data_IF_115123145834
#
_entry.id   IF_115123145834
#
_cell.length_a   1.000
_cell.length_b   1.000
_cell.length_c   1.000
_cell.angle_alpha   90.00
_cell.angle_beta   90.00
_cell.angle_gamma   90.00
#
_symmetry.space_group_name_H-M   'P 1'
#
loop_
_entity.id
_entity.type
_entity.pdbx_description
1 polymer ?
#
# COMPACT_ATOMS: atom_id res chain seq x y z
N UNK A 1 5.99 -54.07 26.43
CA UNK A 1 5.80 -55.68 25.89
C UNK A 1 4.40 -55.31 24.88
N UNK A 2 5.07 -56.12 23.73
CA UNK A 2 5.64 -57.63 23.51
C UNK A 2 4.16 -58.24 23.26
N UNK A 3 3.88 -58.77 21.55
CA UNK A 3 4.66 -59.48 20.48
C UNK A 3 3.39 -59.31 19.68
N UNK A 4 4.24 -59.00 18.36
CA UNK A 4 4.21 -60.16 17.20
C UNK A 4 2.98 -61.48 17.07
N UNK A 5 2.65 -61.66 15.74
CA UNK A 5 3.77 -61.82 14.41
C UNK A 5 2.36 -62.84 13.32
N UNK A 6 2.46 -62.87 12.10
CA UNK A 6 2.22 -64.18 11.47
C UNK A 6 0.98 -63.94 10.44
N UNK A 7 1.61 -64.25 9.30
CA UNK A 7 1.05 -64.96 8.18
C UNK A 7 -0.42 -65.15 7.40
N UNK A 8 -0.39 -65.39 6.42
CA UNK A 8 0.04 -66.00 5.25
C UNK A 8 -0.57 -65.73 3.89
N UNK A 9 0.23 -65.92 2.71
CA UNK A 9 0.41 -65.90 1.27
C UNK A 9 -0.73 -66.81 0.70
N UNK A 10 -0.17 -66.59 -1.34
CA UNK A 10 -0.55 -67.30 -2.37
C UNK A 10 -2.01 -67.31 -2.22
N UNK A 11 -2.62 -67.19 -3.65
CA UNK A 11 -1.95 -67.72 -5.00
C UNK A 11 -1.87 -67.40 -6.03
N UNK A 12 -1.03 -67.53 -7.05
CA UNK A 12 -1.05 -66.91 -8.58
C UNK A 12 -1.70 -68.58 -9.31
N UNK A 13 -2.18 -67.87 -10.74
CA UNK A 13 -2.11 -68.47 -12.09
C UNK A 13 -2.55 -70.14 -11.98
N UNK A 14 -3.48 -70.17 -13.89
CA UNK A 14 -3.63 -71.45 -13.85
C UNK A 14 -4.56 -70.45 -15.29
N UNK A 15 -4.24 -71.34 -16.26
CA UNK A 15 -4.73 -72.16 -17.52
C UNK A 15 -6.03 -71.98 -18.72
N UNK A 16 -6.05 -71.51 -19.64
CA UNK A 16 -6.18 -72.10 -20.72
C UNK A 16 -7.36 -73.07 -21.37
N UNK A 17 -7.78 -72.67 -22.70
CA UNK A 17 -8.19 -74.12 -23.39
C UNK A 17 -9.20 -73.25 -24.43
N UNK A 18 -8.99 -73.60 -25.54
CA UNK A 18 -10.04 -74.42 -26.42
C UNK A 18 -11.46 -73.99 -26.73
N UNK A 19 -12.35 -74.37 -27.85
CA UNK A 19 -11.72 -74.82 -29.33
C UNK A 19 -12.81 -74.68 -29.72
N UNK A 20 -13.11 -74.53 -31.50
CA UNK A 20 -14.13 -74.70 -32.42
C UNK A 20 -14.96 -76.42 -32.35
N UNK A 21 -15.99 -76.42 -33.17
CA UNK A 21 -15.76 -77.56 -34.17
C UNK A 21 -16.66 -76.91 -35.30
N UNK A 22 -16.06 -77.37 -37.18
CA UNK A 22 -16.61 -78.14 -37.65
C UNK A 22 -18.17 -77.64 -38.63
N UNK A 23 -18.14 -77.65 -39.50
CA UNK A 23 -17.51 -78.35 -41.24
C UNK A 23 -18.68 -78.47 -42.02
N UNK A 24 -18.92 -78.18 -43.28
CA UNK A 24 -19.05 -78.88 -44.37
C UNK A 24 -18.84 -78.43 -45.74
N UNK A 25 -17.96 -78.83 -47.04
CA UNK A 25 -17.84 -78.97 -47.99
C UNK A 25 -18.45 -79.95 -48.52
N UNK A 26 -18.52 -79.93 -49.97
CA UNK A 26 -18.30 -78.70 -51.42
C UNK A 26 -19.39 -79.35 -52.24
N UNK A 27 -19.70 -78.45 -53.44
CA UNK A 27 -19.60 -79.16 -54.79
C UNK A 27 -19.63 -77.89 -56.14
N UNK A 28 -19.50 -77.92 -56.68
CA UNK A 28 -19.34 -77.32 -58.09
C UNK A 28 -20.44 -76.65 -58.52
N UNK A 29 -20.50 -75.67 -59.61
CA UNK A 29 -21.25 -75.02 -60.38
C UNK A 29 -20.49 -73.83 -60.98
N UNK A 30 -19.54 -73.68 -61.63
CA UNK A 30 -18.79 -72.96 -62.88
C UNK A 30 -19.82 -73.13 -63.97
N UNK A 31 -20.78 -72.08 -64.39
CA UNK A 31 -21.21 -71.73 -65.59
C UNK A 31 -22.45 -70.79 -65.50
N UNK A 32 -22.75 -70.16 -64.86
CA UNK A 32 -24.58 -69.76 -65.46
C UNK A 32 -24.17 -68.54 -64.89
N UNK A 33 -23.17 -67.49 -64.52
CA UNK A 33 -23.21 -66.50 -64.36
C UNK A 33 -22.38 -65.78 -64.91
N UNK A 34 -21.91 -66.10 -66.27
CA UNK A 34 -21.48 -65.68 -67.17
C UNK A 34 -22.38 -64.80 -68.24
N UNK A 35 -23.80 -65.07 -68.35
CA UNK A 35 -24.60 -64.56 -69.02
C UNK A 35 -25.67 -63.42 -68.89
N UNK A 36 -25.68 -62.87 -67.50
CA UNK A 36 -27.09 -61.84 -67.07
C UNK A 36 -26.11 -60.53 -66.55
N UNK A 37 -24.40 -60.74 -66.93
CA UNK A 37 -23.89 -59.12 -66.87
C UNK A 37 -23.89 -58.57 -68.37
N UNK A 38 -24.07 -59.56 -69.32
CA UNK A 38 -24.11 -58.74 -71.23
C UNK A 38 -25.17 -58.22 -71.48
N UNK A 39 -26.30 -57.91 -70.97
CA UNK A 39 -27.66 -57.58 -71.05
C UNK A 39 -27.79 -56.07 -70.03
N UNK A 40 -27.11 -55.70 -69.12
CA UNK A 40 -27.22 -54.45 -68.79
C UNK A 40 -26.06 -53.42 -69.06
N UNK A 41 -25.35 -53.87 -69.86
CA UNK A 41 -23.86 -53.11 -70.78
C UNK A 41 -24.41 -52.64 -71.64
N UNK A 42 -25.59 -52.88 -72.86
CA UNK A 42 -25.94 -52.56 -73.84
C UNK A 42 -27.09 -51.17 -73.88
N UNK A 43 -27.67 -51.02 -72.78
CA UNK A 43 -29.01 -50.23 -72.32
C UNK A 43 -28.24 -48.54 -72.09
N UNK A 44 -27.18 -48.70 -71.90
CA UNK A 44 -26.32 -47.35 -70.81
C UNK A 44 -25.78 -46.52 -71.85
N UNK A 45 -25.50 -47.28 -73.16
CA UNK A 45 -24.56 -46.92 -74.63
C UNK A 45 -25.61 -46.45 -75.73
N UNK A 46 -27.02 -46.55 -75.45
CA UNK A 46 -27.90 -45.61 -76.27
C UNK A 46 -28.52 -43.94 -76.23
N UNK A 47 -28.25 -43.66 -74.54
CA UNK A 47 -28.36 -42.46 -73.88
C UNK A 47 -27.71 -41.35 -74.56
N UNK A 48 -26.22 -42.12 -74.29
CA UNK A 48 -25.15 -40.87 -74.79
C UNK A 48 -24.92 -40.54 -76.03
N UNK A 49 -25.09 -41.19 -77.17
CA UNK A 49 -25.09 -41.00 -78.17
C UNK A 49 -25.81 -39.96 -78.72
N UNK A 50 -27.18 -39.40 -78.06
CA UNK A 50 -28.15 -39.03 -78.77
C UNK A 50 -28.18 -37.61 -78.03
N UNK A 51 -27.20 -37.11 -76.69
CA UNK A 51 -27.26 -36.03 -75.91
C UNK A 51 -26.06 -35.53 -76.54
N UNK A 52 -25.41 -35.82 -77.27
CA UNK A 52 -23.93 -34.90 -78.22
C UNK A 52 -24.08 -34.49 -79.14
N UNK A 53 -25.54 -35.03 -79.98
CA UNK A 53 -25.53 -34.33 -81.40
C UNK A 53 -26.54 -33.76 -81.15
N UNK A 54 -26.80 -32.77 -80.60
CA UNK A 54 -28.13 -31.58 -80.37
C UNK A 54 -27.32 -30.35 -79.92
N UNK A 55 -26.13 -30.49 -79.24
CA UNK A 55 -25.76 -29.19 -79.02
C UNK A 55 -24.68 -28.57 -80.21
N UNK A 56 -24.39 -29.29 -81.24
CA UNK A 56 -23.77 -28.86 -82.29
C UNK A 56 -24.09 -27.73 -83.45
N UNK A 57 -25.31 -27.76 -83.24
CA UNK A 57 -26.08 -26.58 -84.19
C UNK A 57 -26.67 -25.45 -83.45
N UNK A 58 -25.80 -24.52 -83.10
CA UNK A 58 -26.26 -22.72 -82.77
C UNK A 58 -25.12 -22.36 -82.53
N UNK A 59 -24.80 -21.66 -83.01
CA UNK A 59 -23.43 -20.64 -82.70
C UNK A 59 -23.83 -19.54 -81.36
N UNK A 60 -23.38 -18.98 -80.31
CA UNK A 60 -23.02 -17.91 -79.62
C UNK A 60 -21.56 -17.71 -79.33
N UNK A 61 -20.81 -16.78 -79.74
CA UNK A 61 -19.94 -16.25 -79.16
C UNK A 61 -19.95 -15.09 -78.04
N UNK A 62 -19.84 -15.92 -76.74
CA UNK A 62 -19.28 -14.47 -76.21
C UNK A 62 -18.05 -14.83 -75.05
N UNK A 63 -16.67 -13.72 -75.85
CA UNK A 63 -16.01 -12.98 -74.87
C UNK A 63 -14.79 -13.88 -73.95
N UNK A 64 -13.93 -13.85 -74.29
CA UNK A 64 -12.45 -14.11 -74.08
C UNK A 64 -12.12 -13.22 -72.30
N UNK A 65 -13.12 -13.77 -71.18
CA UNK A 65 -12.10 -13.33 -69.86
C UNK A 65 -10.51 -13.62 -69.91
N UNK A 66 -9.63 -13.48 -70.28
CA UNK A 66 -8.26 -13.74 -70.45
C UNK A 66 -7.48 -14.36 -68.84
N UNK A 67 -7.10 -15.82 -69.30
CA UNK A 67 -6.14 -16.18 -68.25
C UNK A 67 -5.67 -15.35 -67.09
N UNK A 68 -5.27 -13.76 -68.23
CA UNK A 68 -4.71 -12.44 -67.16
C UNK A 68 -5.17 -11.68 -66.01
N UNK A 69 -6.67 -11.76 -66.27
CA UNK A 69 -7.31 -11.58 -64.91
C UNK A 69 -7.21 -12.80 -63.68
N UNK A 70 -7.68 -13.82 -64.23
CA UNK A 70 -7.37 -14.93 -63.02
C UNK A 70 -6.36 -14.97 -62.04
N UNK A 71 -4.78 -14.78 -62.60
CA UNK A 71 -3.74 -14.73 -62.00
C UNK A 71 -3.42 -13.47 -60.85
N UNK A 72 -4.18 -12.49 -61.35
CA UNK A 72 -3.91 -10.94 -61.13
C UNK A 72 -5.17 -10.61 -59.62
N UNK A 73 -6.59 -11.62 -59.91
CA UNK A 73 -7.45 -11.88 -58.86
C UNK A 73 -6.18 -12.81 -57.57
N UNK A 74 -5.97 -13.87 -58.01
CA UNK A 74 -5.38 -14.87 -57.02
C UNK A 74 -4.18 -14.06 -56.59
N UNK A 75 -3.43 -13.24 -57.16
CA UNK A 75 -2.28 -12.35 -56.22
C UNK A 75 -2.20 -11.05 -55.34
N UNK A 76 -3.72 -10.77 -55.77
CA UNK A 76 -4.55 -9.83 -55.11
C UNK A 76 -4.73 -10.66 -53.92
N UNK A 77 -5.89 -11.51 -53.55
CA UNK A 77 -6.05 -12.44 -52.37
C UNK A 77 -5.23 -13.14 -51.83
N UNK A 78 -3.80 -12.93 -51.92
CA UNK A 78 -2.68 -13.50 -51.77
C UNK A 78 -2.38 -12.27 -50.48
N UNK A 79 -2.46 -10.75 -51.53
CA UNK A 79 -1.79 -9.56 -51.05
C UNK A 79 -2.52 -9.17 -49.90
N UNK A 80 -3.90 -9.31 -50.01
CA UNK A 80 -4.70 -8.99 -48.99
C UNK A 80 -4.82 -10.13 -47.85
N UNK A 81 -4.24 -11.09 -47.80
CA UNK A 81 -4.27 -12.24 -46.96
C UNK A 81 -3.04 -11.38 -46.12
N UNK A 82 -1.70 -11.46 -46.53
CA UNK A 82 -0.84 -10.46 -45.91
C UNK A 82 -0.96 -9.63 -45.35
N UNK A 83 -1.72 -8.68 -45.86
CA UNK A 83 -2.24 -7.36 -45.48
C UNK A 83 -2.80 -7.53 -43.84
N UNK A 84 -3.93 -8.31 -43.93
CA UNK A 84 -4.54 -8.57 -42.82
C UNK A 84 -4.20 -9.52 -41.71
N UNK A 85 -2.95 -10.28 -42.04
CA UNK A 85 -1.89 -10.74 -41.14
C UNK A 85 -1.09 -9.53 -40.77
N UNK A 86 -1.02 -8.61 -41.34
CA UNK A 86 0.18 -7.99 -40.79
C UNK A 86 -1.07 -6.65 -39.88
N UNK A 87 -2.09 -6.04 -39.74
CA UNK A 87 -3.17 -5.95 -39.34
C UNK A 87 -3.05 -6.42 -37.82
N UNK A 88 -3.46 -7.42 -38.33
CA UNK A 88 -3.42 -8.45 -36.90
C UNK A 88 -1.85 -8.53 -35.94
N UNK A 89 -1.39 -8.58 -36.56
CA UNK A 89 -0.02 -8.64 -36.03
C UNK A 89 0.59 -7.30 -34.97
N UNK A 90 0.35 -6.28 -36.06
CA UNK A 90 0.46 -5.01 -35.81
C UNK A 90 -0.47 -4.45 -34.91
N UNK A 91 -1.45 -4.70 -34.71
CA UNK A 91 -2.93 -4.73 -33.64
C UNK A 91 -1.89 -5.67 -32.15
N UNK A 92 -1.90 -6.91 -32.92
CA UNK A 92 -1.27 -7.81 -31.39
C UNK A 92 0.21 -7.16 -30.55
N UNK A 93 0.84 -6.92 -31.57
CA UNK A 93 1.96 -6.05 -30.65
C UNK A 93 1.81 -4.52 -30.09
N UNK A 94 0.84 -3.60 -30.21
CA UNK A 94 0.85 -2.21 -29.93
C UNK A 94 -0.35 -2.12 -29.27
N UNK A 95 -0.94 -3.24 -28.42
CA UNK A 95 -2.40 -3.53 -27.86
C UNK A 95 -2.65 -2.55 -26.74
N UNK A 96 -1.51 -2.27 -26.06
CA UNK A 96 -1.36 -0.62 -25.45
C UNK A 96 -1.81 0.42 -25.36
N UNK A 97 -0.82 0.60 -26.41
CA UNK A 97 -0.89 2.38 -26.71
C UNK A 97 -2.22 2.37 -27.55
N UNK A 98 -3.07 1.33 -28.66
CA UNK A 98 -4.14 1.16 -28.82
C UNK A 98 -5.41 1.11 -27.86
N UNK A 99 -5.51 0.56 -26.61
CA UNK A 99 -6.18 0.85 -25.75
C UNK A 99 -6.38 2.10 -24.79
N UNK A 100 -5.31 2.90 -25.06
CA UNK A 100 -5.33 3.87 -24.77
C UNK A 100 -5.38 5.30 -25.44
N UNK A 101 -5.78 5.24 -26.51
CA UNK A 101 -5.86 5.39 -27.78
C UNK A 101 -7.46 5.23 -27.93
N UNK A 102 -8.11 4.41 -27.84
CA UNK A 102 -9.51 4.08 -27.81
C UNK A 102 -10.41 4.66 -26.73
N UNK A 103 -9.79 4.54 -25.31
CA UNK A 103 -10.30 5.26 -24.18
C UNK A 103 -10.26 6.70 -24.44
N UNK A 104 -9.30 7.33 -25.33
CA UNK A 104 -9.71 8.52 -25.33
C UNK A 104 -10.64 9.19 -26.11
N UNK A 105 -10.19 8.23 -27.27
CA UNK A 105 -11.43 8.96 -28.39
C UNK A 105 -12.88 8.29 -28.29
N UNK A 106 -13.29 7.65 -27.51
CA UNK A 106 -14.80 7.13 -27.89
C UNK A 106 -15.25 6.67 -26.13
N UNK A 107 -14.15 7.16 -25.33
CA UNK A 107 -14.65 7.07 -23.86
C UNK A 107 -15.11 5.54 -23.52
N UNK A 108 -14.64 4.42 -23.64
CA UNK A 108 -15.05 3.30 -23.72
C UNK A 108 -13.79 2.45 -23.93
N UNK A 109 -13.83 1.08 -23.18
CA UNK A 109 -12.71 0.16 -22.97
C UNK A 109 -12.95 -0.64 -24.81
N UNK A 110 -11.54 -0.73 -25.22
CA UNK A 110 -11.58 -1.21 -26.60
C UNK A 110 -12.15 -2.77 -26.50
N UNK A 111 -12.98 -3.35 -27.23
CA UNK A 111 -13.33 -4.70 -27.63
C UNK A 111 -12.83 -5.85 -26.64
N UNK A 112 -11.44 -5.65 -27.24
CA UNK A 112 -10.53 -6.31 -26.85
C UNK A 112 -9.20 -6.45 -26.15
N UNK A 113 -9.67 -5.40 -25.22
CA UNK A 113 -8.46 -4.63 -24.77
C UNK A 113 -8.21 -5.72 -23.36
N UNK A 114 -8.84 -6.79 -22.95
CA UNK A 114 -9.01 -8.04 -22.27
C UNK A 114 -7.41 -8.68 -22.40
N UNK A 115 -7.17 -8.97 -24.14
CA UNK A 115 -6.45 -9.39 -24.69
C UNK A 115 -4.97 -8.93 -24.43
N UNK A 116 -4.17 -7.94 -24.11
CA UNK A 116 -3.61 -7.19 -23.72
C UNK A 116 -2.57 -7.81 -22.10
N UNK A 117 -3.89 -8.41 -21.51
CA UNK A 117 -3.70 -8.73 -19.77
C UNK A 117 -3.68 -10.25 -19.64
N UNK A 118 -3.89 -11.18 -21.10
CA UNK A 118 -3.23 -12.38 -21.26
C UNK A 118 -2.11 -12.48 -21.71
N UNK A 119 -1.11 -13.87 -21.33
CA UNK A 119 -0.02 -14.33 -21.24
C UNK A 119 1.01 -13.71 -22.76
N UNK A 120 -0.35 -14.22 -23.31
CA UNK A 120 0.16 -14.18 -24.89
C UNK A 120 0.10 -12.27 -25.43
N UNK A 121 -0.71 -11.58 -24.59
CA UNK A 121 -0.86 -10.47 -24.95
C UNK A 121 0.63 -9.81 -24.58
N UNK A 122 1.21 -10.01 -23.23
CA UNK A 122 2.17 -9.62 -22.69
C UNK A 122 3.27 -9.56 -23.52
N UNK A 123 3.50 -10.78 -24.00
CA UNK A 123 4.86 -11.28 -24.79
C UNK A 123 4.88 -10.14 -26.17
N UNK A 124 3.65 -10.09 -26.38
CA UNK A 124 3.51 -9.00 -28.08
C UNK A 124 3.91 -7.77 -27.28
N UNK A 125 3.22 -7.29 -26.69
CA UNK A 125 3.72 -5.82 -25.51
C UNK A 125 5.31 -5.86 -25.45
N UNK A 126 6.14 -7.10 -24.88
CA UNK A 126 7.63 -6.98 -24.57
C UNK A 126 8.32 -7.18 -25.67
N UNK A 127 7.71 -7.37 -26.74
CA UNK A 127 8.71 -7.75 -28.33
C UNK A 127 7.97 -6.07 -29.23
N UNK A 128 7.35 -5.61 -28.73
CA UNK A 128 7.45 -3.85 -29.29
C UNK A 128 8.42 -3.27 -27.96
N UNK A 129 8.81 -3.61 -26.60
CA UNK A 129 9.43 -2.92 -25.79
C UNK A 129 10.96 -3.12 -26.62
N UNK A 130 11.07 -4.55 -27.24
CA UNK A 130 12.49 -5.09 -27.29
C UNK A 130 12.87 -4.12 -28.51
N UNK A 131 11.99 -4.02 -29.37
CA UNK A 131 11.98 -3.68 -30.76
C UNK A 131 12.03 -1.48 -30.95
N UNK A 132 11.69 -0.90 -29.98
CA UNK A 132 11.78 -0.15 -30.07
C UNK A 132 12.64 0.84 -29.31
N UNK A 133 13.29 0.18 -28.05
CA UNK A 133 14.03 1.13 -26.93
C UNK A 133 15.45 0.15 -26.75
N UNK A 134 15.90 -0.70 -27.19
CA UNK A 134 17.38 -1.51 -27.47
C UNK A 134 17.82 -2.10 -25.63
N UNK A 135 16.79 -2.26 -25.45
CA UNK A 135 16.62 -2.76 -23.80
C UNK A 135 16.30 -4.34 -23.79
N UNK A 136 17.51 -5.19 -24.87
CA UNK A 136 17.42 -6.43 -24.95
C UNK A 136 17.07 -7.38 -23.07
N UNK A 137 17.75 -6.62 -22.29
CA UNK A 137 17.35 -7.44 -21.30
C UNK A 137 16.15 -7.02 -20.37
N UNK A 138 15.40 -6.32 -20.62
CA UNK A 138 14.13 -6.04 -19.92
C UNK A 138 13.07 -6.32 -20.75
N UNK A 139 13.43 -6.48 -22.03
CA UNK A 139 12.47 -7.43 -23.16
C UNK A 139 12.41 -8.80 -22.86
N UNK A 140 13.75 -9.31 -22.71
CA UNK A 140 13.88 -11.14 -22.52
C UNK A 140 13.29 -11.16 -21.16
N UNK A 141 14.05 -10.57 -20.33
CA UNK A 141 12.94 -10.33 -18.98
C UNK A 141 11.67 -10.21 -18.46
N UNK A 142 10.85 -9.28 -19.12
CA UNK A 142 9.70 -9.24 -19.17
C UNK A 142 8.88 -10.59 -20.36
N UNK A 143 9.58 -11.00 -21.62
CA UNK A 143 8.85 -12.62 -21.77
C UNK A 143 8.90 -13.72 -20.81
N UNK A 144 9.96 -14.05 -20.48
CA UNK A 144 10.21 -15.20 -19.61
C UNK A 144 9.58 -14.73 -18.41
N UNK A 145 9.17 -13.87 -17.39
CA UNK A 145 8.48 -13.46 -16.97
C UNK A 145 6.35 -14.06 -17.49
N UNK A 146 6.81 -13.47 -18.45
CA UNK A 146 5.18 -13.75 -18.93
C UNK A 146 4.85 -15.20 -19.22
N UNK A 147 5.83 -15.82 -19.98
CA UNK A 147 5.80 -17.29 -20.33
C UNK A 147 5.80 -18.30 -18.79
N UNK A 148 6.85 -18.04 -17.97
CA UNK A 148 7.15 -18.71 -16.80
C UNK A 148 5.67 -18.23 -15.83
N UNK A 149 5.23 -17.42 -15.87
CA UNK A 149 3.69 -16.80 -15.10
C UNK A 149 2.54 -18.01 -15.80
N UNK A 150 2.79 -17.86 -16.73
CA UNK A 150 1.84 -18.59 -17.63
C UNK A 150 1.77 -20.43 -17.61
N UNK A 151 3.31 -20.69 -17.84
CA UNK A 151 3.54 -22.25 -17.70
C UNK A 151 3.00 -22.44 -15.61
N UNK A 152 3.65 -21.85 -15.02
CA UNK A 152 3.54 -22.03 -13.58
C UNK A 152 1.85 -21.81 -13.06
N UNK A 153 1.12 -20.79 -13.92
CA UNK A 153 -0.48 -20.89 -14.08
C UNK A 153 -0.82 -22.24 -14.39
N UNK A 154 -0.80 -22.84 -15.21
CA UNK A 154 -0.99 -24.12 -15.89
C UNK A 154 -0.63 -25.16 -15.19
N UNK A 155 0.40 -25.57 -14.61
CA UNK A 155 0.92 -26.57 -14.36
C UNK A 155 0.93 -26.85 -12.92
N UNK A 156 0.91 -25.19 -11.81
CA UNK A 156 1.56 -24.94 -10.61
C UNK A 156 0.78 -24.37 -10.00
N UNK A 157 -0.39 -24.21 -10.54
CA UNK A 157 -1.31 -22.79 -9.34
C UNK A 157 -2.04 -23.34 -8.15
N UNK A 158 -2.30 -24.90 -8.45
CA UNK A 158 -2.98 -25.44 -6.70
C UNK A 158 -1.48 -25.33 -5.58
N UNK A 159 -0.37 -25.53 -6.31
CA UNK A 159 0.60 -25.56 -5.14
C UNK A 159 1.22 -24.00 -4.99
N UNK A 160 1.60 -23.18 -5.90
CA UNK A 160 1.60 -21.96 -5.31
C UNK A 160 0.78 -21.10 -4.47
N UNK A 161 -0.46 -21.19 -4.65
CA UNK A 161 -1.43 -20.84 -3.69
C UNK A 161 -1.47 -21.33 -2.09
N UNK A 162 -1.33 -22.72 -2.69
CA UNK A 162 -1.14 -23.23 -1.45
C UNK A 162 0.23 -22.11 -0.47
N UNK A 163 1.16 -22.65 -1.66
CA UNK A 163 2.66 -21.77 -0.59
C UNK A 163 2.36 -20.40 -0.37
N UNK A 164 2.00 -19.77 -1.46
CA UNK A 164 1.49 -17.92 -0.69
C UNK A 164 0.66 -17.99 0.49
N UNK A 165 -0.72 -18.58 0.56
CA UNK A 165 -1.53 -18.65 2.02
C UNK A 165 -0.36 -19.30 2.95
N UNK A 166 0.67 -19.98 3.30
CA UNK A 166 1.88 -20.43 3.73
C UNK A 166 2.57 -19.42 4.30
N UNK A 167 3.31 -18.64 3.10
CA UNK A 167 3.63 -17.48 3.34
C UNK A 167 3.09 -16.15 4.07
N UNK A 168 2.44 -16.18 3.46
CA UNK A 168 1.26 -15.15 4.15
C UNK A 168 1.14 -15.90 5.57
N UNK A 169 0.79 -16.96 6.05
CA UNK A 169 0.46 -16.98 7.16
C UNK A 169 1.98 -16.52 8.24
N UNK A 170 2.44 -17.07 8.12
CA UNK A 170 3.86 -17.13 8.68
C UNK A 170 4.20 -15.90 8.65
N UNK A 171 4.68 -14.91 7.56
CA UNK A 171 4.54 -13.29 7.98
C UNK A 171 3.64 -12.68 8.98
N UNK A 172 2.34 -13.51 8.63
CA UNK A 172 1.26 -12.54 9.74
C UNK A 172 1.92 -12.95 11.22
N UNK A 173 2.14 -14.25 11.26
CA UNK A 173 2.09 -14.97 12.77
C UNK A 173 3.84 -14.21 13.42
N UNK A 174 4.68 -13.86 12.44
CA UNK A 174 5.83 -13.47 12.63
C UNK A 174 5.38 -11.62 13.17
N UNK A 175 4.63 -11.21 12.30
CA UNK A 175 4.01 -10.04 12.95
C UNK A 175 3.60 -9.74 14.25
N UNK A 176 2.30 -10.56 14.38
CA UNK A 176 1.76 -10.93 15.49
C UNK A 176 2.97 -10.85 16.93
N UNK A 177 3.68 -11.73 16.48
CA UNK A 177 4.58 -11.92 17.71
C UNK A 177 5.86 -11.07 18.22
N UNK A 178 5.61 -10.31 16.82
CA UNK A 178 6.44 -9.04 17.01
C UNK A 178 6.12 -7.82 17.87
N UNK A 179 4.45 -7.78 17.46
CA UNK A 179 3.74 -6.72 18.02
C UNK A 179 3.19 -7.24 19.48
N UNK A 180 2.98 -8.37 19.62
CA UNK A 180 2.99 -8.80 21.38
C UNK A 180 4.30 -8.66 22.21
N UNK A 181 5.96 -8.59 22.20
CA UNK A 181 6.88 -8.62 22.41
C UNK A 181 6.78 -6.55 22.34
N UNK A 182 5.99 -6.20 21.27
CA UNK A 182 6.53 -4.16 21.83
C UNK A 182 5.30 -4.19 22.33
N UNK A 183 4.44 -4.90 22.71
CA UNK A 183 3.30 -4.39 23.55
C UNK A 183 3.69 -4.60 24.84
N UNK A 184 4.57 -5.80 25.61
CA UNK A 184 4.66 -6.02 26.43
C UNK A 184 6.24 -5.39 26.83
N UNK A 185 6.72 -4.89 25.54
CA UNK A 185 7.76 -3.64 26.41
C UNK A 185 7.55 -2.76 26.92
N UNK A 186 6.44 -2.01 26.01
CA UNK A 186 5.63 -0.29 26.13
C UNK A 186 4.75 -0.47 27.24
N UNK A 187 4.05 -1.66 27.90
CA UNK A 187 3.72 -1.89 29.54
C UNK A 187 4.83 -1.93 30.60
N UNK A 188 6.07 -2.65 30.43
CA UNK A 188 6.90 -2.80 31.56
C UNK A 188 7.45 -1.50 31.54
N UNK A 189 8.06 -0.49 30.26
CA UNK A 189 8.64 0.58 30.09
C UNK A 189 7.02 2.00 31.00
N UNK A 190 5.89 2.01 30.51
CA UNK A 190 5.00 2.61 30.89
C UNK A 190 4.49 2.33 32.36
N UNK A 191 5.10 1.07 33.23
CA UNK A 191 4.96 0.81 34.88
C UNK A 191 6.29 1.36 35.49
N UNK A 192 7.03 1.35 34.73
CA UNK A 192 8.52 2.08 35.18
C UNK A 192 8.10 3.88 35.32
N UNK A 193 8.47 4.21 34.30
CA UNK A 193 7.23 5.44 34.51
C UNK A 193 6.84 5.86 35.32
N UNK A 194 5.03 5.14 35.47
CA UNK A 194 4.29 5.25 36.42
C UNK A 194 4.57 5.64 37.51
N UNK A 195 5.80 4.22 37.87
CA UNK A 195 6.34 4.40 39.19
C UNK A 195 6.83 5.17 39.75
N UNK A 196 8.10 5.83 38.90
CA UNK A 196 8.78 7.35 39.52
C UNK A 196 8.26 8.26 39.09
N UNK A 197 6.74 8.18 38.50
CA UNK A 197 6.21 9.79 38.37
C UNK A 197 5.41 9.31 39.71
N UNK A 198 4.20 8.21 40.28
CA UNK A 198 3.99 8.41 41.59
C UNK A 198 4.93 8.66 42.81
N UNK A 199 6.14 8.34 42.48
CA UNK A 199 7.68 8.76 43.71
C UNK A 199 7.49 9.95 43.54
N UNK A 200 7.59 10.62 42.46
CA UNK A 200 7.54 12.43 42.28
C UNK A 200 6.56 13.34 42.58
N UNK A 201 5.55 12.66 42.32
CA UNK A 201 3.94 13.40 43.55
C UNK A 201 4.30 12.78 44.55
N UNK A 202 4.89 12.17 45.14
CA UNK A 202 4.78 11.48 46.34
C UNK A 202 5.96 12.39 47.03
N UNK A 203 6.93 12.78 46.35
CA UNK A 203 7.67 13.90 47.17
C UNK A 203 7.35 15.12 47.09
N UNK A 204 6.86 15.30 45.90
CA UNK A 204 6.75 17.00 46.06
C UNK A 204 5.49 17.09 46.96
N UNK A 205 4.49 16.16 47.07
CA UNK A 205 3.29 16.42 47.92
C UNK A 205 3.57 16.51 49.45
N UNK A 206 4.84 15.90 49.75
CA UNK A 206 5.71 16.08 51.56
C UNK A 206 6.83 17.29 51.33
N UNK A 207 7.04 17.76 50.29
CA UNK A 207 7.76 18.63 50.22
C UNK A 207 6.86 20.13 50.61
N UNK A 208 5.63 19.93 49.45
CA UNK A 208 4.70 20.67 49.37
C UNK A 208 3.86 21.31 51.20
N UNK A 209 3.22 19.76 51.53
CA UNK A 209 3.05 19.71 53.32
C UNK A 209 3.87 20.53 53.99
N UNK A 210 5.57 20.24 53.92
CA UNK A 210 6.68 20.91 55.05
C UNK A 210 6.96 22.53 54.58
N UNK A 211 6.53 22.76 52.74
CA UNK A 211 6.94 24.08 52.65
C UNK A 211 5.62 25.17 53.29
N UNK A 212 3.69 24.80 53.29
CA UNK A 212 3.20 25.21 54.31
C UNK A 212 2.73 25.08 55.10
N UNK A 213 3.57 24.19 56.12
CA UNK A 213 3.91 24.43 57.09
C UNK A 213 4.66 25.64 58.19
N UNK A 214 5.73 25.77 56.98
CA UNK A 214 6.87 26.34 57.19
C UNK A 214 7.26 27.94 56.97
N UNK A 215 6.89 27.78 55.28
CA UNK A 215 6.67 28.84 54.91
C UNK A 215 5.67 29.87 55.15
N UNK A 216 5.92 31.00 55.93
CA UNK A 216 4.80 32.21 55.79
C UNK A 216 5.01 32.35 54.12
N UNK A 217 3.55 33.00 54.13
CA UNK A 217 3.19 32.98 52.17
C UNK A 217 4.48 34.16 52.36
N UNK A 218 4.83 34.48 51.15
CA UNK A 218 5.88 35.23 51.37
C UNK A 218 5.08 36.62 50.84
N UNK A 219 4.58 37.37 51.79
CA UNK A 219 3.86 38.28 51.69
C UNK A 219 5.01 39.36 50.66
N UNK A 220 4.47 39.38 49.23
CA UNK A 220 5.31 40.29 48.08
C UNK A 220 4.60 41.37 48.08
N UNK A 221 5.97 42.08 48.71
CA UNK A 221 5.86 43.58 48.79
C UNK A 221 6.20 44.48 47.50
N UNK A 222 5.74 45.26 47.03
CA UNK A 222 5.67 45.81 45.46
C UNK A 222 5.63 47.52 46.15
N UNK A 223 6.89 47.93 45.95
CA UNK A 223 6.86 49.18 46.25
C UNK A 223 7.01 49.87 45.26
N UNK A 224 6.29 51.35 45.27
CA UNK A 224 6.02 52.48 44.36
C UNK A 224 7.43 52.24 43.45
N UNK A 225 6.72 52.59 41.90
CA UNK A 225 7.45 52.25 40.80
C UNK A 225 8.26 50.90 40.06
N UNK A 226 7.74 49.94 41.24
CA UNK A 226 7.64 48.83 40.62
C UNK A 226 7.06 48.16 40.08
N UNK A 227 7.24 46.88 39.05
CA UNK A 227 6.36 46.64 38.06
C UNK A 227 5.91 44.90 37.96
N UNK A 228 5.04 44.54 37.51
CA UNK A 228 4.81 43.29 37.35
C UNK A 228 4.87 42.56 36.25
N UNK A 229 5.51 41.63 36.37
CA UNK A 229 5.73 40.81 34.51
C UNK A 229 4.75 40.03 34.32
N UNK A 230 4.05 39.63 33.25
CA UNK A 230 3.06 38.47 33.16
C UNK A 230 4.03 38.08 31.66
N UNK A 231 4.37 36.50 31.79
CA UNK A 231 4.24 35.48 30.71
C UNK A 231 3.17 34.73 30.84
N UNK A 232 3.01 33.74 29.34
CA UNK A 232 2.20 32.40 29.44
C UNK A 232 1.28 32.78 27.93
N UNK A 233 0.88 31.31 27.65
CA UNK A 233 0.43 31.07 26.58
C UNK A 233 -1.37 31.87 26.59
N UNK A 234 -1.88 30.82 25.56
CA UNK A 234 -3.28 31.47 25.55
C UNK A 234 -4.25 31.44 27.13
N UNK A 235 -3.79 30.82 28.19
CA UNK A 235 -4.69 31.15 29.29
C UNK A 235 -3.87 32.65 30.14
N UNK A 236 -3.05 32.79 30.09
CA UNK A 236 -2.01 34.14 30.49
C UNK A 236 -2.99 35.42 30.06
N UNK A 237 -3.10 35.12 28.48
CA UNK A 237 -4.02 36.12 27.66
C UNK A 237 -5.79 36.65 28.40
N UNK A 238 -6.13 35.45 29.02
CA UNK A 238 -7.12 35.41 29.69
C UNK A 238 -7.44 35.66 30.97
N UNK A 239 -6.19 36.09 31.85
CA UNK A 239 -6.02 36.31 32.99
C UNK A 239 -5.13 37.78 33.37
N UNK A 240 -3.85 37.56 32.56
CA UNK A 240 -3.15 39.13 32.99
C UNK A 240 -3.93 40.35 32.98
N UNK A 241 -5.20 40.59 31.84
CA UNK A 241 -5.79 41.88 31.98
C UNK A 241 -6.61 41.97 33.06
N UNK A 242 -6.97 40.87 34.06
CA UNK A 242 -8.06 40.95 35.02
C UNK A 242 -6.92 41.30 36.37
N UNK A 243 -5.78 40.66 36.42
CA UNK A 243 -4.61 40.86 37.29
C UNK A 243 -3.71 42.19 37.24
N UNK A 244 -3.74 42.19 36.10
CA UNK A 244 -3.07 43.98 35.53
C UNK A 244 -4.21 44.83 36.44
N UNK A 245 -5.06 44.87 35.55
CA UNK A 245 -6.28 45.87 36.12
C UNK A 245 -6.42 45.72 37.58
N UNK A 246 -6.89 44.63 38.90
CA UNK A 246 -6.52 44.65 40.22
C UNK A 246 -5.51 45.31 40.50
N UNK A 247 -4.35 44.72 40.33
CA UNK A 247 -3.29 45.54 40.80
C UNK A 247 -2.85 47.15 40.49
N UNK A 248 -2.74 47.29 39.46
CA UNK A 248 -3.24 48.86 39.07
C UNK A 248 -4.21 50.09 40.31
N UNK A 249 -5.23 48.74 40.31
CA UNK A 249 -6.74 49.53 41.22
C UNK A 249 -6.23 49.51 42.53
N UNK A 250 -5.73 48.49 43.39
CA UNK A 250 -5.56 48.37 44.67
C UNK A 250 -4.15 48.93 45.35
N UNK A 251 -3.19 48.54 44.29
CA UNK A 251 -1.86 48.46 44.83
C UNK A 251 -1.17 49.63 43.86
N UNK A 252 -1.36 50.25 42.52
CA UNK A 252 -0.44 51.41 42.30
C UNK A 252 0.45 50.41 41.44
N UNK A 253 0.25 49.06 41.08
CA UNK A 253 1.61 48.24 40.38
C UNK A 253 1.29 48.32 39.16
N UNK A 254 2.40 49.17 38.10
CA UNK A 254 2.16 49.07 36.56
C UNK A 254 2.56 47.49 36.61
N UNK A 255 2.17 47.21 34.97
CA UNK A 255 2.51 45.41 34.82
C UNK A 255 2.61 45.95 33.31
N UNK A 256 3.51 44.34 33.33
CA UNK A 256 4.42 44.31 31.44
C UNK A 256 3.51 42.92 31.25
N UNK A 257 2.85 42.72 30.40
CA UNK A 257 2.23 41.77 29.84
C UNK A 257 2.69 41.18 28.34
N UNK A 258 3.89 39.95 28.43
CA UNK A 258 4.34 39.32 27.44
C UNK A 258 3.89 38.52 27.15
N UNK A 259 2.22 38.27 27.53
CA UNK A 259 1.71 36.41 26.89
C UNK A 259 1.57 36.96 25.40
N UNK A 260 1.35 35.58 25.05
CA UNK A 260 1.50 35.03 22.93
C UNK A 260 0.69 33.65 23.16
N UNK A 261 -0.03 33.96 22.17
CA UNK A 261 -0.96 33.06 21.75
C UNK A 261 -0.21 32.16 21.34
N UNK A 262 -0.86 30.76 21.35
CA UNK A 262 -0.59 29.67 20.64
C UNK A 262 1.13 29.00 21.09
N UNK A 263 1.80 29.76 21.65
CA UNK A 263 3.06 29.13 22.72
C UNK A 263 2.91 28.11 23.27
N UNK A 264 4.02 27.85 23.58
CA UNK A 264 4.17 26.90 25.40
C UNK A 264 5.81 26.46 25.14
N UNK A 265 5.76 26.25 26.61
CA UNK A 265 7.01 25.89 27.06
C UNK A 265 7.86 24.35 26.30
N UNK A 266 7.09 23.69 25.89
CA UNK A 266 7.81 22.62 25.50
C UNK A 266 8.65 22.90 24.01
N UNK A 267 7.83 24.14 22.98
CA UNK A 267 8.17 23.95 21.87
C UNK A 267 9.19 25.18 21.50
N UNK A 268 10.60 25.53 21.61
CA UNK A 268 11.09 26.67 21.48
C UNK A 268 11.74 26.99 20.46
N UNK A 269 11.04 26.12 19.64
CA UNK A 269 11.39 26.46 18.10
C UNK A 269 10.33 27.63 17.15
N UNK A 270 8.73 27.23 18.01
CA UNK A 270 8.07 28.70 17.77
C UNK A 270 8.17 29.64 18.82
N UNK A 271 8.19 29.89 20.00
CA UNK A 271 8.85 30.70 20.79
C UNK A 271 9.42 29.97 21.75
N UNK A 272 10.58 30.65 22.59
CA UNK A 272 11.56 30.68 23.53
C UNK A 272 10.72 30.91 24.56
N UNK A 273 9.92 30.71 25.76
CA UNK A 273 9.65 31.58 27.07
C UNK A 273 11.08 31.89 28.08
N UNK A 274 11.90 30.77 28.25
CA UNK A 274 13.22 30.84 28.95
C UNK A 274 14.15 32.30 28.51
N UNK A 275 14.33 32.12 27.01
CA UNK A 275 15.05 33.21 26.37
C UNK A 275 14.70 34.37 26.32
N UNK A 276 12.78 34.36 26.43
CA UNK A 276 12.42 35.54 26.86
C UNK A 276 12.87 36.15 27.99
N UNK A 277 12.45 35.87 29.59
CA UNK A 277 12.40 35.95 30.74
C UNK A 277 13.87 36.65 30.99
N UNK A 278 14.70 35.55 29.67
CA UNK A 278 16.86 36.18 29.98
C UNK A 278 17.07 37.26 29.40
N UNK A 279 15.75 37.50 28.70
CA UNK A 279 15.96 39.13 28.04
C UNK A 279 15.62 39.82 28.37
N UNK A 280 14.25 39.71 28.80
CA UNK A 280 13.42 40.94 29.50
C UNK A 280 13.65 41.22 30.81
N UNK A 281 14.11 40.66 31.95
CA UNK A 281 14.64 40.74 33.18
C UNK A 281 15.62 42.15 33.43
N UNK A 282 16.67 41.79 32.53
CA UNK A 282 17.87 43.14 32.77
C UNK A 282 17.39 44.34 31.93
N UNK A 283 16.49 44.00 30.91
CA UNK A 283 15.86 45.15 29.84
C UNK A 283 15.29 46.28 31.12
N UNK A 284 14.48 45.60 32.12
CA UNK A 284 13.55 45.89 32.90
C UNK A 284 13.63 46.09 34.30
N UNK A 285 14.64 46.72 35.14
CA UNK A 285 14.86 46.40 36.54
C UNK A 285 13.73 46.63 37.64
N UNK A 286 13.02 47.37 37.46
CA UNK A 286 11.61 47.51 37.87
C UNK A 286 11.21 46.49 38.48
N UNK A 287 11.12 45.45 37.47
CA UNK A 287 10.13 44.12 37.41
C UNK A 287 10.33 43.70 38.66
N UNK A 288 9.79 43.23 39.59
CA UNK A 288 10.10 42.40 41.00
C UNK A 288 9.10 41.53 41.32
N UNK A 289 8.11 41.48 40.11
CA UNK A 289 7.16 40.04 40.51
C UNK A 289 6.93 39.51 38.99
N UNK A 290 7.07 37.83 38.79
CA UNK A 290 7.21 37.36 37.35
C UNK A 290 5.82 36.48 37.78
N UNK A 291 4.68 36.51 36.96
CA UNK A 291 3.50 35.94 36.97
C UNK A 291 3.57 34.91 35.33
N UNK A 292 4.00 33.34 36.11
CA UNK A 292 3.95 32.51 34.50
C UNK A 292 3.03 31.87 34.90
N UNK A 293 1.92 31.52 33.79
CA UNK A 293 0.79 30.73 33.39
C UNK A 293 1.13 30.50 32.02
N UNK A 294 1.69 28.87 32.10
CA UNK A 294 1.56 28.34 31.00
C UNK A 294 1.28 26.67 30.75
N UNK A 295 1.17 26.14 29.69
CA UNK A 295 0.72 24.58 29.85
C UNK A 295 -0.43 24.14 28.91
N UNK A 296 -1.02 25.39 28.21
CA UNK A 296 -1.92 24.64 27.13
C UNK A 296 -1.44 24.10 26.06
N UNK A 297 -0.30 24.48 25.81
CA UNK A 297 0.10 23.72 24.77
C UNK A 297 1.49 23.13 24.32
N UNK A 298 1.46 22.52 25.84
CA UNK A 298 2.65 22.01 26.17
C UNK A 298 2.51 20.01 26.07
N UNK A 299 1.59 19.88 25.59
CA UNK A 299 1.60 18.42 25.10
C UNK A 299 2.01 17.88 23.80
N UNK A 300 3.09 18.01 23.21
CA UNK A 300 3.58 18.35 21.87
C UNK A 300 5.29 17.75 22.25
N UNK A 301 5.84 16.79 21.59
CA UNK A 301 7.15 16.14 21.34
C UNK A 301 8.06 17.87 21.57
N UNK A 302 9.23 17.50 22.20
CA UNK A 302 10.66 18.61 22.73
C UNK A 302 11.60 18.07 21.91
N UNK A 303 12.32 18.53 21.11
CA UNK A 303 13.27 18.66 20.24
C UNK A 303 14.53 18.73 21.30
N UNK A 304 15.22 17.38 21.30
CA UNK A 304 16.25 17.00 22.12
C UNK A 304 17.63 18.02 21.69
N UNK A 305 17.92 18.95 22.85
CA UNK A 305 19.15 19.81 22.01
C UNK A 305 20.66 19.30 21.14
N UNK A 306 20.65 17.86 21.62
CA UNK A 306 22.14 17.31 21.91
C UNK A 306 21.71 16.26 20.41
N UNK A 307 20.61 15.75 20.60
CA UNK A 307 20.49 14.78 19.53
C UNK A 307 19.59 14.66 17.96
N UNK A 308 19.64 16.44 18.45
CA UNK A 308 17.89 17.09 17.75
C UNK A 308 17.26 15.74 17.24
N UNK A 309 16.70 15.22 18.50
CA UNK A 309 15.74 14.15 17.76
C UNK A 309 13.90 14.73 18.49
N UNK A 310 13.45 14.25 17.80
CA UNK A 310 11.92 14.72 18.74
C UNK A 310 11.50 13.48 19.90
N UNK A 311 11.79 13.83 20.99
CA UNK A 311 11.16 13.55 22.47
C UNK A 311 9.97 13.40 22.81
N UNK A 312 9.19 12.29 22.69
CA UNK A 312 8.26 12.26 23.03
C UNK A 312 7.49 12.39 24.34
N UNK A 313 6.14 13.18 24.01
CA UNK A 313 5.80 13.52 25.48
C UNK A 313 5.48 12.66 26.43
N UNK A 314 5.81 13.27 27.62
CA UNK A 314 5.98 12.44 28.74
C UNK A 314 6.48 11.25 29.06
N UNK A 315 7.50 11.25 28.11
CA UNK A 315 8.79 10.37 28.68
C UNK A 315 10.12 11.13 29.37
N UNK A 316 10.63 9.72 30.12
CA UNK A 316 11.93 10.43 31.01
C UNK A 316 12.38 11.83 30.53
N UNK A 317 13.06 11.13 29.26
CA UNK A 317 13.77 12.44 28.65
C UNK A 317 13.06 13.69 28.05
N UNK A 318 11.81 13.39 28.01
CA UNK A 318 10.65 14.89 27.58
C UNK A 318 10.56 15.24 29.27
N UNK A 319 10.43 15.13 30.64
CA UNK A 319 10.41 15.48 31.35
C UNK A 319 11.73 16.26 31.95
N UNK A 320 13.14 15.71 31.97
CA UNK A 320 14.45 16.16 31.85
C UNK A 320 14.12 17.69 31.42
N UNK A 321 13.91 17.50 29.79
CA UNK A 321 14.20 18.80 28.95
C UNK A 321 13.42 19.67 29.17
N UNK A 322 11.72 19.61 29.71
CA UNK A 322 10.69 20.11 30.11
C UNK A 322 11.61 21.13 31.71
N UNK A 323 11.80 20.57 32.63
CA UNK A 323 12.52 21.02 33.78
C UNK A 323 13.64 21.71 33.51
N UNK A 324 14.46 21.22 32.64
CA UNK A 324 15.56 22.15 32.62
C UNK A 324 15.40 23.47 32.01
N UNK A 325 13.83 23.95 31.32
CA UNK A 325 13.60 24.77 30.55
C UNK A 325 12.48 25.75 31.93
N UNK A 326 11.97 25.13 32.75
CA UNK A 326 11.14 25.44 34.10
C UNK A 326 12.49 26.41 34.94
N UNK A 327 13.91 25.74 35.12
CA UNK A 327 14.93 25.78 35.83
C UNK A 327 15.35 27.18 35.35
N UNK A 328 15.66 26.93 34.14
CA UNK A 328 16.53 28.18 33.44
C UNK A 328 15.28 29.63 34.21
N UNK A 329 14.14 29.81 33.91
CA UNK A 329 13.16 30.81 34.33
C UNK A 329 13.41 30.81 35.68
N UNK A 330 13.49 30.05 36.47
CA UNK A 330 13.63 30.07 37.69
C UNK A 330 14.83 30.98 38.33
N UNK A 331 16.06 30.12 37.93
CA UNK A 331 17.41 30.82 37.72
C UNK A 331 17.48 32.32 37.21
N UNK A 332 16.91 32.81 36.27
CA UNK A 332 16.80 34.29 35.83
C UNK A 332 16.31 34.62 36.89
N UNK A 333 14.86 34.64 37.11
CA UNK A 333 14.36 35.44 38.39
C UNK A 333 14.78 35.79 39.39
N UNK A 334 15.69 34.51 40.25
CA UNK A 334 16.26 34.46 41.18
C UNK A 334 17.75 35.87 40.82
N UNK A 335 18.20 35.45 39.93
CA UNK A 335 19.33 35.86 39.59
C UNK A 335 19.01 37.31 39.74
N UNK A 336 18.02 38.06 39.11
CA UNK A 336 17.51 39.30 39.33
C UNK A 336 16.51 40.01 40.63
N UNK A 337 16.49 38.88 41.60
CA UNK A 337 15.99 39.01 42.74
C UNK A 337 14.14 39.32 42.00
N UNK A 338 13.76 38.98 41.29
CA UNK A 338 12.09 38.85 41.18
C UNK A 338 11.42 37.70 41.66
N UNK A 339 10.27 37.77 42.52
CA UNK A 339 10.26 36.73 43.00
C UNK A 339 8.60 36.01 42.03
N UNK A 340 8.68 35.11 41.67
CA UNK A 340 8.06 34.23 40.85
C UNK A 340 6.83 33.35 41.04
N UNK A 341 5.37 33.88 40.34
CA UNK A 341 4.31 33.15 41.05
C UNK A 341 3.96 32.42 40.19
N UNK A 342 3.99 31.09 40.16
CA UNK A 342 3.04 29.77 39.22
C UNK A 342 2.02 30.16 38.99
N UNK A 343 1.25 30.40 38.17
CA UNK A 343 -0.75 30.07 37.72
C UNK A 343 -0.45 28.72 37.78
N UNK A 344 -1.38 27.92 38.34
CA UNK A 344 -1.64 26.83 37.23
C UNK A 344 -3.66 26.81 37.36
N UNK A 345 -4.15 25.87 36.28
CA UNK A 345 -5.40 26.22 36.19
C UNK A 345 -6.05 25.70 37.01
N UNK A 346 -7.59 25.97 37.40
CA UNK A 346 -8.15 25.70 38.26
C UNK A 346 -8.39 23.83 38.34
N UNK A 347 -8.12 23.32 39.36
CA UNK A 347 -8.81 22.21 39.33
C UNK A 347 -10.69 21.64 38.48
N UNK A 348 -10.01 21.52 37.33
CA UNK A 348 -11.68 21.54 36.65
C UNK A 348 -12.32 20.27 37.14
N UNK A 349 -13.87 20.11 37.44
CA UNK A 349 -15.00 19.17 38.44
C UNK A 349 -15.07 17.86 37.15
N UNK A 350 -14.57 16.95 37.26
CA UNK A 350 -14.81 15.78 36.15
C UNK A 350 -16.25 15.97 36.46
N UNK A 351 -16.96 15.90 35.18
CA UNK A 351 -18.64 15.74 34.97
C UNK A 351 -19.47 14.45 35.34
#
# INVERSE_FOLDING_TARGET
MSKKKSNNKRHKDLKSKNAEPKNSKPKNASEQNKQNNQSKQRATSRDTYKKEKQKTLVGEFPRRVTKRQKTNELTLVRVAIVMVIAIALTTWLKTDKLAGYWLQEYDTNQPFARMGDTSIGKAGQGIETFVNDNKIEDGLSAISKGLNSGANQLFYAQEVAKRDKLIKQKAMAHQKAQRSKRRSKAKYLAKISSSKRQQYHTQVKQTQRQSINGSAVAKIEIADGQKALFIGDSLMQGVAPWVMRQLQRKHQIDSIDLSKHSTGLAYSKFFDWPATVEKTLPENPEVVALFVFLGGNDGQSVVDPNTKRHTRFASERWDELYSEKIQRIIQTAEQYNVQILWVTPPHMKDK
#
